data_IF_686452315332
#
_entry.id   IF_686452315332
#
_cell.length_a   1.000
_cell.length_b   1.000
_cell.length_c   1.000
_cell.angle_alpha   90.00
_cell.angle_beta   90.00
_cell.angle_gamma   90.00
#
_symmetry.space_group_name_H-M   'P 1'
#
loop_
_entity.id
_entity.type
_entity.pdbx_description
1 polymer ?
#
# COMPACT_ATOMS: atom_id res chain seq x y z
N UNK A 1 1.99 -11.14 0.69
CA UNK A 1 2.07 -9.71 0.53
C UNK A 1 3.50 -9.43 0.21
N UNK A 2 3.53 -8.92 -0.02
CA UNK A 2 5.30 -7.61 -0.14
C UNK A 2 4.88 -6.20 -0.13
N UNK A 3 5.81 -5.51 0.53
CA UNK A 3 5.68 -4.08 0.64
C UNK A 3 6.87 -3.36 0.45
N UNK A 4 6.84 -2.62 0.04
CA UNK A 4 7.69 -1.13 -0.69
C UNK A 4 7.19 -0.03 0.36
N UNK A 5 8.49 0.63 0.52
CA UNK A 5 8.40 2.19 1.04
C UNK A 5 8.93 2.87 0.48
N UNK A 6 8.29 4.34 -0.37
CA UNK A 6 9.02 5.46 -0.63
C UNK A 6 8.40 6.90 -0.62
N UNK A 7 9.58 7.19 -0.92
CA UNK A 7 9.03 8.92 -0.28
C UNK A 7 9.12 9.38 -1.54
N UNK A 8 8.97 10.64 -1.92
CA UNK A 8 8.88 11.68 -2.61
C UNK A 8 9.91 13.04 -2.65
N UNK A 9 11.33 12.92 -2.11
CA UNK A 9 11.79 14.24 -2.09
C UNK A 9 11.17 15.79 -2.64
N UNK A 10 10.47 15.82 -3.41
CA UNK A 10 9.73 17.33 -4.33
C UNK A 10 8.47 17.04 -3.75
N UNK A 11 7.68 16.29 -3.18
CA UNK A 11 6.65 16.37 -2.64
C UNK A 11 6.55 16.51 -1.11
N UNK A 12 7.33 15.67 -0.68
CA UNK A 12 7.51 15.16 0.38
C UNK A 12 6.71 14.45 1.17
N UNK A 13 6.66 13.75 0.70
CA UNK A 13 5.45 12.92 0.55
C UNK A 13 5.75 11.26 0.82
N UNK A 14 5.26 10.59 1.68
CA UNK A 14 5.40 8.93 2.15
C UNK A 14 4.60 7.81 0.87
N UNK A 15 5.03 6.89 0.66
CA UNK A 15 3.97 5.97 -0.04
C UNK A 15 4.27 4.92 0.50
N UNK A 16 3.14 3.44 0.41
CA UNK A 16 3.51 2.34 0.66
C UNK A 16 2.77 1.70 -0.69
N UNK A 17 3.74 0.83 -1.25
CA UNK A 17 3.76 -0.14 -2.31
C UNK A 17 3.38 -1.74 -1.88
N UNK A 18 2.38 -1.97 -2.19
CA UNK A 18 1.93 -3.46 -1.68
C UNK A 18 1.12 -4.49 -3.35
N UNK A 19 2.02 -5.19 -2.76
CA UNK A 19 2.27 -6.45 -4.22
C UNK A 19 1.23 -7.65 -3.78
N UNK A 20 0.41 -8.05 -3.89
CA UNK A 20 -0.48 -8.97 -3.39
C UNK A 20 -0.84 -10.38 -4.53
N UNK A 21 -0.90 -11.24 -4.01
CA UNK A 21 -0.90 -12.48 -4.90
C UNK A 21 -1.99 -13.09 -5.53
N UNK A 22 -3.43 -12.47 -5.11
CA UNK A 22 -4.83 -12.54 -5.29
C UNK A 22 -5.39 -11.41 -4.88
N UNK A 23 -6.41 -11.79 -5.06
CA UNK A 23 -7.45 -10.56 -4.73
C UNK A 23 -8.19 -11.18 -3.20
N UNK A 24 -8.11 -11.92 -2.64
CA UNK A 24 -8.52 -12.69 -1.56
C UNK A 24 -7.12 -12.61 -0.72
N UNK A 25 -6.13 -12.22 -1.01
CA UNK A 25 -4.87 -11.63 -0.09
C UNK A 25 -4.83 -10.73 0.31
N UNK A 26 -5.35 -10.03 -1.08
CA UNK A 26 -5.37 -8.09 -0.51
C UNK A 26 -7.02 -7.47 0.48
N UNK A 27 -7.72 -8.01 0.30
CA UNK A 27 -9.00 -8.17 0.80
C UNK A 27 -8.87 -8.02 2.13
N UNK A 28 -7.91 -9.60 2.59
CA UNK A 28 -7.80 -9.87 4.21
C UNK A 28 -6.63 -8.91 4.30
N UNK A 29 -6.21 -8.22 3.89
CA UNK A 29 -4.82 -7.00 4.57
C UNK A 29 -5.85 -5.77 4.25
N UNK A 30 -6.72 -5.33 4.03
CA UNK A 30 -7.60 -4.37 4.21
C UNK A 30 -8.22 -4.07 4.22
N UNK A 31 -8.71 -5.70 5.65
CA UNK A 31 -9.96 -5.50 6.70
C UNK A 31 -8.92 -5.80 7.88
N UNK A 32 -7.63 -6.01 7.63
CA UNK A 32 -6.61 -6.63 8.54
C UNK A 32 -6.79 -5.07 9.60
N UNK A 33 -5.99 -5.54 11.47
CA UNK A 33 -5.81 -4.58 12.11
C UNK A 33 -4.40 -4.10 11.66
N UNK A 34 -3.28 -4.43 10.96
CA UNK A 34 -2.45 -4.00 10.87
C UNK A 34 -2.52 -3.25 9.79
N UNK A 35 -3.48 -2.84 8.77
CA UNK A 35 -4.05 -1.65 7.87
C UNK A 35 -4.50 -0.77 8.65
N UNK A 36 -5.31 -1.10 9.62
CA UNK A 36 -6.39 0.01 10.33
C UNK A 36 -5.25 0.62 11.18
N UNK A 37 -3.77 -0.14 11.53
CA UNK A 37 -3.16 1.09 12.52
C UNK A 37 -2.29 1.86 11.86
N UNK A 38 -2.03 1.86 10.67
CA UNK A 38 -1.47 2.76 9.33
C UNK A 38 -1.34 4.13 9.84
N UNK A 39 -2.73 4.42 9.76
CA UNK A 39 -2.82 6.06 9.71
C UNK A 39 -2.44 6.44 11.07
N UNK A 40 -2.94 5.79 12.51
CA UNK A 40 -2.31 6.60 13.68
C UNK A 40 -1.16 5.71 13.90
N UNK A 41 -0.21 5.05 13.21
CA UNK A 41 1.55 5.06 13.68
C UNK A 41 2.17 6.18 12.89
N UNK A 42 1.68 6.69 11.95
CA UNK A 42 2.36 7.73 11.12
C UNK A 42 1.66 9.04 11.22
N UNK A 43 0.69 8.99 12.27
CA UNK A 43 0.24 10.52 12.82
C UNK A 43 -0.42 11.46 11.37
N UNK A 44 -1.02 10.47 10.37
CA UNK A 44 -1.44 11.07 9.27
C UNK A 44 -2.51 12.07 9.34
N UNK A 45 -1.87 13.48 8.88
CA UNK A 45 -2.86 15.01 9.08
C UNK A 45 -4.36 14.87 7.92
N UNK A 46 -4.01 13.27 7.24
CA UNK A 46 -5.33 13.30 6.26
C UNK A 46 -5.24 11.95 5.92
N UNK A 47 -6.84 11.47 5.84
CA UNK A 47 -6.74 9.88 5.14
C UNK A 47 -6.11 9.70 3.96
N UNK A 48 -5.24 8.62 4.22
CA UNK A 48 -4.11 8.20 3.24
C UNK A 48 -4.92 7.74 1.74
N UNK A 49 -4.72 8.00 0.30
CA UNK A 49 -5.56 8.04 -0.75
C UNK A 49 -4.71 6.22 -1.02
N UNK A 50 -5.60 5.52 -1.44
CA UNK A 50 -5.71 4.31 -2.06
C UNK A 50 -5.90 3.88 -3.37
N UNK A 51 -4.78 3.77 -4.44
CA UNK A 51 -5.32 3.08 -5.57
C UNK A 51 -4.71 2.00 -5.70
N UNK A 52 -5.80 0.71 -6.28
CA UNK A 52 -5.72 -0.80 -6.37
C UNK A 52 -5.72 -0.90 -8.11
N UNK A 53 -4.63 -1.43 -8.48
CA UNK A 53 -4.14 -1.68 -10.08
C UNK A 53 -3.94 -3.14 -10.05
N UNK A 54 -4.77 -3.95 -11.27
CA UNK A 54 -4.48 -4.86 -11.68
C UNK A 54 -3.00 -5.13 -12.31
N UNK A 55 -2.08 -6.09 -12.06
CA UNK A 55 -0.79 -6.32 -12.59
C UNK A 55 -1.57 -7.24 -13.77
N UNK A 56 -0.93 -6.60 -15.09
CA UNK A 56 -1.89 -7.22 -16.32
C UNK A 56 -0.59 -8.39 -17.17
N UNK A 57 0.41 -8.03 -16.32
CA UNK A 57 1.87 -8.64 -17.08
C UNK A 57 3.16 -8.28 -16.04
N UNK A 58 4.44 -9.38 -16.12
CA UNK A 58 5.60 -9.26 -15.69
C UNK A 58 6.55 -9.25 -16.31
N UNK A 59 6.90 -8.06 -16.39
CA UNK A 59 8.50 -8.00 -17.77
C UNK A 59 9.70 -8.27 -16.84
N UNK A 60 9.80 -9.04 -15.76
CA UNK A 60 11.49 -9.23 -15.50
C UNK A 60 11.25 -11.05 -15.72
N UNK A 61 11.79 -11.57 -17.11
CA UNK A 61 12.16 -12.80 -16.59
C UNK A 61 13.26 -13.59 -16.25
#
# INVERSE_FOLDING_TARGET
>A
MQKFDSYDEKTGEYAGLYLSNSQGSLDRYLASDLRSSIPSAYELGTKPEIEIFPIVDVLRS
#
